data_IF_577738059572
#
_entry.id   IF_577738059572
#
_cell.length_a   1.000
_cell.length_b   1.000
_cell.length_c   1.000
_cell.angle_alpha   90.00
_cell.angle_beta   90.00
_cell.angle_gamma   90.00
#
_symmetry.space_group_name_H-M   'P 1'
#
loop_
_entity.id
_entity.type
_entity.pdbx_description
1 polymer ?
#
# COMPACT_ATOMS: atom_id res chain seq x y z
N UNK A 1 18.63 -20.76 -21.96
CA UNK A 1 18.07 -19.35 -21.33
C UNK A 1 17.04 -18.70 -22.36
N UNK A 2 15.70 -18.78 -22.19
CA UNK A 2 14.84 -18.11 -23.14
C UNK A 2 14.01 -17.84 -21.94
N UNK A 3 14.34 -15.94 -21.92
CA UNK A 3 13.49 -15.01 -21.34
C UNK A 3 11.90 -15.17 -22.20
N UNK A 4 11.14 -15.03 -20.40
CA UNK A 4 9.55 -15.41 -20.48
C UNK A 4 9.31 -13.81 -21.41
N UNK A 5 8.57 -13.60 -22.39
CA UNK A 5 8.37 -12.94 -23.86
C UNK A 5 7.35 -12.09 -22.72
N UNK A 6 7.13 -11.13 -22.21
CA UNK A 6 6.30 -10.35 -21.62
C UNK A 6 5.24 -9.62 -22.76
N UNK A 7 5.86 -9.61 -23.82
CA UNK A 7 4.94 -8.91 -24.93
C UNK A 7 3.63 -9.53 -25.59
N UNK A 8 3.98 -11.44 -25.37
CA UNK A 8 2.85 -11.85 -26.27
C UNK A 8 1.71 -11.84 -25.01
N UNK A 9 1.82 -11.68 -24.14
CA UNK A 9 0.84 -12.35 -22.93
C UNK A 9 -0.46 -10.64 -23.19
N UNK A 10 0.10 -9.52 -23.38
CA UNK A 10 0.05 -8.21 -23.04
C UNK A 10 -1.35 -8.18 -25.00
N UNK A 11 -1.07 -8.71 -25.93
CA UNK A 11 -1.61 -8.73 -27.06
C UNK A 11 -2.97 -9.79 -27.44
N UNK A 12 -2.18 -10.77 -26.42
CA UNK A 12 -3.97 -11.87 -26.28
C UNK A 12 -4.60 -11.20 -25.50
N UNK A 13 -4.48 -10.62 -23.99
CA UNK A 13 -5.49 -10.00 -23.48
C UNK A 13 -6.34 -9.39 -23.64
N UNK A 14 -5.44 -8.15 -24.91
CA UNK A 14 -6.46 -7.25 -25.19
C UNK A 14 -7.69 -7.75 -26.15
N UNK A 15 -6.90 -8.69 -26.82
CA UNK A 15 -7.93 -9.42 -27.85
C UNK A 15 -8.97 -10.47 -27.54
N UNK A 16 -8.79 -10.56 -26.84
CA UNK A 16 -9.82 -11.71 -25.75
C UNK A 16 -10.78 -10.07 -25.02
N UNK A 17 -10.17 -9.05 -24.34
CA UNK A 17 -11.25 -7.91 -24.12
C UNK A 17 -12.29 -7.56 -25.08
N UNK A 18 -11.39 -7.31 -26.03
CA UNK A 18 -12.15 -6.68 -27.43
C UNK A 18 -13.48 -7.81 -27.52
N UNK A 19 -13.21 -8.93 -27.82
CA UNK A 19 -14.21 -10.03 -27.84
C UNK A 19 -15.45 -10.05 -27.22
N UNK A 20 -14.94 -10.22 -25.42
CA UNK A 20 -15.24 -10.43 -24.34
C UNK A 20 -16.33 -9.01 -24.67
N UNK A 21 -15.92 -7.19 -25.04
CA UNK A 21 -16.62 -6.79 -24.96
C UNK A 21 -17.51 -6.81 -26.24
N UNK A 22 -17.40 -7.15 -27.12
CA UNK A 22 -18.48 -7.36 -28.42
C UNK A 22 -19.47 -8.79 -27.75
N UNK A 23 -19.13 -9.65 -26.92
CA UNK A 23 -20.01 -10.76 -26.88
C UNK A 23 -20.97 -9.87 -25.85
N UNK A 24 -20.60 -8.98 -24.60
CA UNK A 24 -21.60 -8.02 -23.86
C UNK A 24 -22.32 -7.43 -24.75
N UNK A 25 -21.90 -6.53 -25.79
CA UNK A 25 -22.88 -5.66 -26.95
C UNK A 25 -23.74 -6.89 -27.26
N UNK A 26 -23.57 -7.98 -27.74
CA UNK A 26 -24.51 -8.82 -28.75
C UNK A 26 -25.35 -9.34 -27.52
N UNK A 27 -25.06 -9.27 -25.94
CA UNK A 27 -26.05 -9.83 -25.17
C UNK A 27 -26.94 -8.90 -24.61
N UNK A 28 -26.32 -7.63 -24.55
CA UNK A 28 -27.33 -6.60 -24.26
C UNK A 28 -28.47 -5.80 -25.02
N UNK A 29 -28.58 -6.64 -26.35
CA UNK A 29 -28.81 -5.87 -27.36
C UNK A 29 -30.42 -7.25 -27.53
N UNK A 30 -29.89 -8.41 -27.23
CA UNK A 30 -30.63 -9.46 -27.20
C UNK A 30 -31.40 -9.59 -26.11
N UNK A 31 -31.46 -9.00 -25.08
CA UNK A 31 -32.18 -8.70 -23.56
C UNK A 31 -33.31 -8.21 -23.48
N UNK A 32 -33.30 -7.37 -24.75
CA UNK A 32 -34.83 -6.68 -24.81
C UNK A 32 -35.66 -7.14 -25.03
N UNK A 33 -35.56 -8.49 -25.69
CA UNK A 33 -36.90 -9.58 -25.88
C UNK A 33 -36.72 -10.80 -24.73
N UNK A 34 -37.93 -11.24 -23.87
CA UNK A 34 -37.57 -11.87 -23.27
C UNK A 34 -37.03 -12.40 -21.92
N UNK A 35 -37.91 -12.25 -21.14
CA UNK A 35 -38.39 -13.04 -19.65
C UNK A 35 -37.01 -13.51 -19.08
N UNK A 36 -36.59 -13.49 -17.66
CA UNK A 36 -36.42 -14.37 -16.62
C UNK A 36 -35.37 -15.59 -17.09
N UNK A 37 -34.08 -15.23 -16.50
CA UNK A 37 -33.08 -15.91 -15.56
C UNK A 37 -31.86 -14.95 -15.80
N UNK A 38 -31.83 -14.23 -14.04
CA UNK A 38 -31.14 -13.02 -14.45
C UNK A 38 -29.90 -13.79 -13.26
N UNK A 39 -29.15 -14.34 -14.65
CA UNK A 39 -27.55 -14.45 -14.07
C UNK A 39 -27.11 -13.09 -14.35
N UNK A 40 -26.61 -12.48 -12.58
CA UNK A 40 -26.32 -10.99 -12.19
C UNK A 40 -24.81 -10.50 -13.29
N UNK A 41 -25.06 -10.59 -13.89
CA UNK A 41 -24.23 -9.98 -14.85
C UNK A 41 -23.23 -8.49 -14.22
N UNK A 42 -23.98 -8.18 -13.80
CA UNK A 42 -23.33 -6.23 -13.28
C UNK A 42 -21.88 -6.83 -12.43
N UNK A 43 -21.97 -7.80 -11.86
CA UNK A 43 -20.73 -8.00 -10.62
C UNK A 43 -19.47 -8.31 -11.56
N UNK A 44 -19.57 -9.01 -12.92
CA UNK A 44 -18.72 -9.24 -13.69
C UNK A 44 -17.98 -8.04 -14.55
N UNK A 45 -18.75 -7.53 -15.08
CA UNK A 45 -18.95 -6.09 -15.79
C UNK A 45 -18.08 -4.80 -14.75
N UNK A 46 -18.54 -4.82 -13.67
CA UNK A 46 -18.26 -3.63 -12.58
C UNK A 46 -16.61 -4.71 -12.61
N UNK A 47 -16.33 -5.66 -12.03
CA UNK A 47 -14.69 -6.32 -11.99
C UNK A 47 -13.58 -5.98 -12.94
N UNK A 48 -14.10 -6.03 -14.42
CA UNK A 48 -13.65 -5.97 -15.70
C UNK A 48 -13.68 -4.41 -15.65
N UNK A 49 -14.91 -3.23 -15.64
CA UNK A 49 -14.39 -1.94 -15.70
C UNK A 49 -13.11 -1.59 -14.41
N UNK A 50 -13.16 -1.83 -13.59
CA UNK A 50 -12.69 -1.42 -12.63
C UNK A 50 -11.21 -1.51 -12.95
N UNK A 51 -10.62 -2.94 -13.53
CA UNK A 51 -9.60 -3.60 -13.77
C UNK A 51 -8.39 -2.21 -14.87
N UNK A 52 -10.10 -2.63 -16.13
CA UNK A 52 -9.10 -1.09 -17.01
C UNK A 52 -8.97 0.51 -17.02
N UNK A 53 -10.07 0.78 -15.67
CA UNK A 53 -9.90 1.95 -15.31
C UNK A 53 -8.33 2.36 -14.22
N UNK A 54 -8.23 1.12 -13.74
CA UNK A 54 -6.82 0.90 -13.37
C UNK A 54 -5.60 0.84 -13.78
N UNK A 55 -6.03 0.39 -15.30
CA UNK A 55 -4.62 0.31 -16.41
C UNK A 55 -4.70 1.43 -16.99
N UNK A 56 -5.76 2.54 -17.28
CA UNK A 56 -5.95 3.83 -18.01
C UNK A 56 -5.38 5.20 -16.91
N UNK A 57 -5.33 4.75 -15.86
CA UNK A 57 -5.24 5.52 -14.66
C UNK A 57 -3.78 5.34 -14.13
N UNK A 58 -3.00 3.94 -14.39
CA UNK A 58 -1.50 3.78 -14.19
C UNK A 58 -0.82 4.61 -14.91
N UNK A 59 -1.30 4.45 -16.94
CA UNK A 59 -0.43 5.00 -17.63
C UNK A 59 -0.48 6.19 -17.36
N UNK A 60 -1.45 7.03 -17.59
CA UNK A 60 -1.91 8.41 -17.03
C UNK A 60 -1.00 9.28 -16.12
N UNK A 61 -0.95 8.78 -15.00
CA UNK A 61 -0.16 9.05 -14.39
C UNK A 61 0.95 9.15 -14.27
N UNK A 62 1.68 8.09 -14.75
CA UNK A 62 3.21 8.01 -15.20
C UNK A 62 3.34 8.71 -16.15
N UNK A 63 2.74 8.92 -16.85
CA UNK A 63 3.03 10.62 -18.43
C UNK A 63 3.15 11.48 -17.63
N UNK A 64 2.10 11.77 -16.68
CA UNK A 64 2.66 13.18 -15.90
C UNK A 64 3.46 13.34 -15.21
N UNK A 65 4.41 12.41 -14.48
CA UNK A 65 5.48 11.72 -13.98
C UNK A 65 6.46 12.29 -14.64
N UNK A 66 6.88 11.62 -16.06
CA UNK A 66 7.27 11.65 -16.70
C UNK A 66 7.76 13.12 -17.33
N UNK A 67 6.46 13.94 -17.54
CA UNK A 67 6.51 15.15 -17.85
C UNK A 67 7.31 16.06 -16.96
N UNK A 68 6.83 15.85 -15.74
CA UNK A 68 7.32 17.06 -14.68
C UNK A 68 9.17 16.85 -14.77
N UNK A 69 9.34 15.04 -14.45
CA UNK A 69 10.44 14.98 -14.48
C UNK A 69 11.24 15.81 -16.14
N UNK A 70 11.17 15.48 -17.17
CA UNK A 70 11.55 16.31 -18.13
C UNK A 70 11.87 17.33 -17.99
N UNK A 71 10.61 18.23 -17.49
CA UNK A 71 10.82 19.96 -16.99
C UNK A 71 11.57 20.40 -16.38
N UNK A 72 11.90 19.13 -15.16
CA UNK A 72 13.06 19.27 -14.31
C UNK A 72 14.42 19.34 -14.69
N UNK A 73 14.68 18.16 -15.58
CA UNK A 73 15.90 18.19 -16.42
C UNK A 73 16.12 18.98 -17.57
N UNK A 74 15.42 19.89 -18.42
CA UNK A 74 15.46 20.68 -19.47
C UNK A 74 15.49 21.75 -18.76
N UNK A 75 15.88 22.08 -17.17
CA UNK A 75 15.95 23.46 -17.44
C UNK A 75 14.83 24.37 -17.42
N UNK A 76 13.36 23.97 -17.40
CA UNK A 76 12.39 24.77 -17.88
C UNK A 76 11.90 26.04 -17.20
N UNK A 77 11.77 27.16 -17.72
CA UNK A 77 10.47 27.87 -16.88
C UNK A 77 9.86 27.47 -15.61
N UNK A 78 10.43 28.20 -14.38
CA UNK A 78 9.61 27.94 -13.13
C UNK A 78 8.19 27.49 -13.37
N UNK A 79 7.51 28.38 -13.73
CA UNK A 79 6.00 28.58 -14.10
C UNK A 79 5.43 27.06 -15.05
N UNK A 80 6.02 26.57 -16.33
CA UNK A 80 5.71 25.24 -16.54
C UNK A 80 6.44 24.29 -15.89
N UNK A 81 7.38 24.42 -15.21
CA UNK A 81 7.85 23.39 -13.76
C UNK A 81 6.38 23.20 -12.79
N UNK A 82 5.87 24.13 -12.14
CA UNK A 82 4.71 24.61 -11.66
C UNK A 82 3.67 23.97 -12.08
N UNK A 83 3.13 23.84 -13.34
CA UNK A 83 1.96 23.60 -14.44
C UNK A 83 2.48 22.02 -14.32
N UNK A 84 3.48 21.84 -14.56
CA UNK A 84 3.44 20.22 -14.37
C UNK A 84 3.80 19.40 -13.32
N UNK A 85 3.88 20.18 -12.68
CA UNK A 85 4.07 19.82 -10.75
C UNK A 85 2.45 19.56 -10.86
N UNK A 86 1.61 20.76 -10.93
CA UNK A 86 0.25 20.89 -10.49
C UNK A 86 -0.77 19.37 -11.08
N UNK A 87 -0.22 19.25 -12.43
CA UNK A 87 -1.00 18.27 -13.28
C UNK A 87 -0.17 16.61 -12.63
N UNK A 88 1.08 16.81 -12.08
CA UNK A 88 1.31 15.35 -11.58
C UNK A 88 0.47 14.99 -10.26
N UNK A 89 0.00 16.04 -9.36
CA UNK A 89 -0.42 16.26 -7.77
C UNK A 89 -2.12 15.99 -7.93
N UNK A 90 -2.44 16.32 -9.79
CA UNK A 90 -4.09 16.10 -9.68
C UNK A 90 -4.11 14.75 -10.10
N UNK A 91 -3.19 14.19 -10.80
CA UNK A 91 -3.52 12.63 -10.88
C UNK A 91 -3.29 11.92 -10.00
N UNK A 92 -2.73 12.17 -8.45
CA UNK A 92 -3.13 11.68 -7.30
C UNK A 92 -4.53 11.27 -6.80
N UNK A 93 -5.48 11.59 -7.87
CA UNK A 93 -6.65 11.51 -7.01
C UNK A 93 -6.71 10.19 -8.03
N UNK A 94 -6.11 9.68 -8.50
CA UNK A 94 -6.63 8.11 -8.97
C UNK A 94 -5.64 7.14 -8.02
N UNK A 95 -4.94 7.33 -7.24
CA UNK A 95 -4.14 6.11 -6.00
C UNK A 95 -5.28 5.96 -5.15
N UNK A 96 -4.96 4.75 -4.35
CA UNK A 96 -5.57 5.09 -3.30
C UNK A 96 -5.52 6.01 -1.89
N UNK A 97 -6.03 6.17 -0.76
CA UNK A 97 -5.60 7.24 -0.19
C UNK A 97 -4.07 6.82 0.72
N UNK A 98 -3.98 5.95 1.07
CA UNK A 98 -2.86 5.40 1.17
C UNK A 98 -1.67 5.62 0.48
N UNK A 99 -1.45 5.52 -0.63
CA UNK A 99 -0.34 5.53 -1.86
C UNK A 99 -0.50 7.08 -2.27
N UNK A 100 -1.64 8.09 -1.67
CA UNK A 100 -1.64 9.45 -1.92
C UNK A 100 -0.77 9.66 -0.78
N UNK A 101 -1.01 9.56 0.48
CA UNK A 101 -0.27 9.82 1.21
C UNK A 101 1.13 9.98 0.96
N UNK A 102 2.33 8.87 0.31
CA UNK A 102 3.38 8.43 0.04
C UNK A 102 4.10 8.78 -1.41
N UNK A 103 3.13 9.22 -2.33
CA UNK A 103 2.97 10.44 -3.38
C UNK A 103 3.11 11.42 -2.90
N UNK A 104 2.50 12.02 -2.13
CA UNK A 104 2.53 12.94 -1.54
C UNK A 104 3.92 13.84 -0.84
N UNK A 105 4.61 12.61 -0.04
CA UNK A 105 5.98 12.75 0.83
C UNK A 105 6.67 12.62 -0.48
N UNK A 106 6.67 11.83 -1.01
CA UNK A 106 7.86 11.51 -2.74
C UNK A 106 7.88 13.06 -3.39
N UNK A 107 6.72 13.52 -3.94
CA UNK A 107 6.54 15.16 -4.37
C UNK A 107 7.55 16.12 -3.88
N UNK A 108 7.25 16.22 -2.45
CA UNK A 108 8.35 17.00 -1.66
C UNK A 108 9.58 16.97 -0.93
N UNK A 109 10.19 15.61 -1.51
CA UNK A 109 11.64 15.07 -1.12
C UNK A 109 11.85 14.94 -2.68
N UNK A 110 11.42 15.51 -3.74
CA UNK A 110 11.69 15.78 -4.96
C UNK A 110 12.26 16.86 -5.31
N UNK A 111 11.17 18.04 -4.75
CA UNK A 111 11.63 19.23 -4.42
C UNK A 111 12.60 20.12 -3.67
N UNK A 112 12.66 18.87 -2.80
CA UNK A 112 14.17 19.23 -1.84
C UNK A 112 15.36 18.80 -2.64
N UNK A 113 15.53 18.33 -3.25
CA UNK A 113 16.33 17.08 -4.25
C UNK A 113 17.10 15.92 -3.11
N UNK A 114 16.01 14.94 -2.46
CA UNK A 114 16.73 14.74 -1.43
C UNK A 114 16.60 12.94 -2.71
N UNK A 115 16.03 13.18 -3.76
CA UNK A 115 15.48 12.00 -4.30
C UNK A 115 16.41 12.06 -5.86
N UNK A 116 16.67 10.71 -6.18
CA UNK A 116 17.61 10.63 -7.26
C UNK A 116 16.29 9.75 -8.36
N UNK A 117 16.09 10.35 -9.07
CA UNK A 117 15.02 9.52 -10.17
C UNK A 117 15.88 8.58 -11.24
N UNK A 118 15.40 7.63 -11.30
CA UNK A 118 16.23 6.48 -12.13
C UNK A 118 15.35 6.86 -13.15
N UNK A 119 16.14 6.07 -14.30
CA UNK A 119 15.81 6.32 -15.75
C UNK A 119 14.47 4.62 -15.54
N UNK A 120 13.41 5.35 -16.44
CA UNK A 120 12.35 3.93 -16.72
C UNK A 120 11.66 3.56 -15.46
N UNK A 121 11.63 4.02 -13.83
CA UNK A 121 11.15 3.58 -12.89
C UNK A 121 9.68 4.56 -12.73
N UNK A 122 8.49 3.72 -12.81
CA UNK A 122 7.39 4.69 -12.85
C UNK A 122 6.97 5.32 -11.26
N UNK A 123 6.47 5.87 -11.37
CA UNK A 123 5.86 6.89 -10.02
C UNK A 123 5.22 5.66 -9.09
N UNK A 124 4.34 4.48 -9.37
CA UNK A 124 4.09 3.61 -8.28
C UNK A 124 5.39 2.97 -7.89
N UNK A 125 6.21 2.59 -8.51
CA UNK A 125 7.48 2.19 -8.05
C UNK A 125 7.79 2.92 -7.00
N UNK A 126 7.85 4.36 -6.97
CA UNK A 126 8.32 5.14 -6.25
C UNK A 126 7.51 4.87 -5.05
N UNK A 127 6.31 5.15 -5.51
CA UNK A 127 5.63 5.17 -3.78
C UNK A 127 5.51 4.05 -3.19
N UNK A 128 5.47 2.90 -3.85
CA UNK A 128 5.69 1.73 -3.29
C UNK A 128 7.06 1.62 -2.50
N UNK A 129 8.50 1.77 -3.07
CA UNK A 129 9.48 2.11 -2.16
C UNK A 129 9.13 2.91 -0.76
N UNK A 130 8.62 3.96 -0.76
CA UNK A 130 7.96 4.66 0.25
C UNK A 130 7.19 4.08 1.47
N UNK A 131 6.09 3.31 0.78
CA UNK A 131 5.45 2.27 1.49
C UNK A 131 6.15 1.47 2.29
N UNK A 132 7.07 0.46 1.00
CA UNK A 132 8.04 -0.43 2.18
C UNK A 132 8.96 -0.04 3.07
N UNK A 133 9.56 1.36 2.44
CA UNK A 133 10.63 1.83 4.02
C UNK A 133 9.92 2.92 5.02
N UNK A 134 8.71 2.97 4.64
CA UNK A 134 8.13 3.28 5.79
C UNK A 134 7.32 2.18 7.08
N UNK A 135 6.52 1.32 6.21
CA UNK A 135 6.38 -0.12 7.18
C UNK A 135 7.65 -0.44 7.71
N UNK A 136 8.91 -0.65 6.49
CA UNK A 136 10.03 -1.06 7.39
C UNK A 136 10.29 -0.21 9.22
N UNK A 137 10.69 0.95 8.82
CA UNK A 137 11.02 1.80 9.81
C UNK A 137 9.67 1.75 11.16
N UNK A 138 9.03 0.98 10.58
CA UNK A 138 7.30 1.07 11.57
C UNK A 138 7.76 -0.15 12.42
N UNK A 139 8.23 -1.22 11.18
CA UNK A 139 8.61 -2.27 12.09
C UNK A 139 9.65 -2.25 13.00
N UNK A 140 10.66 -2.04 12.57
CA UNK A 140 11.75 -1.29 13.62
C UNK A 140 11.59 -0.90 15.06
N UNK A 141 10.47 0.21 14.93
CA UNK A 141 10.49 1.39 16.41
C UNK A 141 9.33 0.30 16.95
N UNK A 142 7.96 -0.34 16.35
CA UNK A 142 7.49 -1.44 17.47
C UNK A 142 8.14 -2.53 18.26
N UNK A 143 9.72 -2.92 17.14
CA UNK A 143 10.12 -3.88 17.72
C UNK A 143 10.99 -3.57 18.84
N UNK A 144 11.82 -2.67 18.75
CA UNK A 144 12.53 -1.54 19.98
C UNK A 144 11.65 -1.11 20.65
N UNK A 145 10.33 -0.95 20.84
CA UNK A 145 9.07 -0.18 21.82
C UNK A 145 8.90 -1.59 23.02
N UNK A 146 8.42 -2.98 22.13
CA UNK A 146 7.41 -3.67 22.43
C UNK A 146 8.45 -4.90 22.86
N UNK A 147 9.86 -5.58 22.09
CA UNK A 147 10.36 -6.77 22.16
C UNK A 147 11.66 -6.91 22.71
N UNK A 148 11.82 -8.09 22.89
CA UNK A 148 12.77 -8.68 23.78
C UNK A 148 13.90 -8.29 22.38
N UNK A 149 15.20 -8.46 23.53
CA UNK A 149 16.56 -8.14 22.36
C UNK A 149 16.44 -9.31 21.52
N UNK A 150 16.91 -8.74 19.95
CA UNK A 150 17.63 -10.01 19.33
C UNK A 150 15.96 -11.05 18.76
N UNK A 151 15.02 -10.18 18.80
CA UNK A 151 13.73 -10.59 18.91
C UNK A 151 13.35 -10.29 17.29
N UNK A 152 13.42 -9.13 16.64
CA UNK A 152 12.86 -8.31 15.86
C UNK A 152 12.27 -9.55 14.54
N UNK A 153 13.19 -10.80 14.19
CA UNK A 153 13.32 -11.16 13.00
C UNK A 153 11.50 -11.99 13.18
N UNK A 154 11.11 -12.72 14.38
CA UNK A 154 9.88 -13.29 14.38
C UNK A 154 9.01 -11.77 14.20
N UNK A 155 9.27 -11.17 14.49
CA UNK A 155 8.12 -9.74 14.23
C UNK A 155 8.22 -9.93 12.70
N UNK A 156 9.17 -9.65 11.71
CA UNK A 156 9.46 -9.94 10.18
C UNK A 156 8.96 -11.01 9.54
N UNK A 157 9.38 -12.27 10.23
CA UNK A 157 8.70 -13.53 9.97
C UNK A 157 7.48 -13.73 9.69
N UNK A 158 6.37 -13.06 10.89
CA UNK A 158 5.21 -13.32 11.66
C UNK A 158 4.18 -12.51 10.23
N UNK A 159 4.72 -11.09 9.75
CA UNK A 159 4.27 -10.15 9.06
C UNK A 159 4.28 -10.85 7.77
N UNK A 160 5.56 -11.37 7.08
CA UNK A 160 5.96 -11.51 5.74
C UNK A 160 4.96 -13.06 5.32
N UNK A 161 4.51 -13.38 6.11
CA UNK A 161 3.70 -14.83 6.62
C UNK A 161 2.36 -14.01 5.61
N UNK A 162 1.83 -12.58 5.69
CA UNK A 162 0.67 -12.37 5.09
C UNK A 162 -0.76 -12.74 5.56
N UNK A 163 -0.55 -12.82 6.93
CA UNK A 163 -1.73 -14.02 7.76
C UNK A 163 -3.13 -12.69 7.73
N UNK A 164 -4.47 -13.07 8.13
CA UNK A 164 -5.35 -12.73 8.15
C UNK A 164 -6.22 -13.09 9.49
N UNK A 165 -7.33 -12.53 9.94
CA UNK A 165 -7.80 -12.37 11.23
C UNK A 165 -8.02 -14.12 11.56
N UNK A 166 -8.57 -14.66 10.35
CA UNK A 166 -8.91 -16.17 10.87
C UNK A 166 -7.78 -17.16 10.03
N UNK A 167 -6.50 -16.42 9.66
CA UNK A 167 -5.22 -17.68 10.12
C UNK A 167 -4.15 -17.04 10.87
N UNK A 168 -4.29 -16.17 11.61
CA UNK A 168 -3.20 -15.44 12.49
C UNK A 168 -2.58 -16.03 13.04
N UNK A 169 -3.56 -17.43 13.82
CA UNK A 169 -3.33 -17.93 15.11
C UNK A 169 -3.29 -19.57 14.22
N UNK A 170 -3.18 -19.90 13.26
CA UNK A 170 -2.87 -21.07 12.48
C UNK A 170 -1.57 -21.66 12.82
N UNK A 171 -1.14 -22.74 13.49
CA UNK A 171 -0.22 -23.66 14.42
C UNK A 171 -0.09 -23.16 15.12
N UNK A 172 -0.71 -22.06 15.89
CA UNK A 172 -0.31 -21.42 17.18
C UNK A 172 1.10 -20.54 16.83
N UNK A 173 1.08 -19.75 15.69
CA UNK A 173 1.99 -18.69 15.44
C UNK A 173 1.91 -17.47 16.19
N UNK A 174 1.30 -16.81 16.16
CA UNK A 174 0.85 -15.62 17.34
C UNK A 174 1.00 -16.33 18.36
N UNK A 175 0.89 -17.17 18.92
CA UNK A 175 0.71 -17.53 20.45
C UNK A 175 2.40 -17.71 20.67
N UNK A 176 3.03 -18.45 19.64
CA UNK A 176 4.58 -18.59 20.23
C UNK A 176 4.94 -17.08 20.04
N UNK A 177 4.79 -16.44 19.00
CA UNK A 177 5.25 -15.01 18.55
C UNK A 177 5.30 -13.87 20.21
N UNK A 178 4.20 -14.42 20.53
CA UNK A 178 3.52 -13.42 22.21
C UNK A 178 4.91 -13.75 22.56
N UNK A 179 5.52 -14.92 23.08
CA UNK A 179 6.70 -15.14 23.87
C UNK A 179 7.82 -14.42 23.49
N UNK A 180 7.98 -13.43 22.61
CA UNK A 180 9.11 -12.42 22.63
C UNK A 180 8.73 -11.36 22.42
N UNK A 181 7.61 -10.86 23.13
CA UNK A 181 6.87 -9.43 23.76
C UNK A 181 7.69 -9.54 24.76
N UNK A 182 8.01 -8.44 25.19
CA UNK A 182 8.30 -7.61 26.97
C UNK A 182 7.47 -6.94 27.56
N UNK A 183 6.76 -7.63 27.95
CA UNK A 183 5.81 -7.01 29.14
C UNK A 183 6.13 -5.56 30.09
N UNK A 184 7.28 -5.91 30.08
CA UNK A 184 7.62 -4.16 30.82
C UNK A 184 8.10 -3.18 30.39
N UNK A 185 8.74 -3.54 29.05
CA UNK A 185 8.59 -2.58 27.98
C UNK A 185 7.25 -1.96 27.62
N UNK A 186 6.32 -3.14 27.14
CA UNK A 186 4.67 -2.70 26.83
C UNK A 186 4.15 -2.11 27.58
N UNK A 187 4.38 -2.06 28.91
CA UNK A 187 3.72 -1.77 30.27
C UNK A 187 3.98 -0.15 29.96
N UNK A 188 5.59 0.37 30.24
CA UNK A 188 5.88 1.73 30.07
C UNK A 188 5.60 2.45 28.62
N UNK A 189 5.25 1.93 27.97
CA UNK A 189 4.59 2.27 26.85
C UNK A 189 3.11 2.51 26.60
N UNK A 190 2.19 1.78 27.34
CA UNK A 190 0.88 2.09 27.35
C UNK A 190 0.41 2.84 28.66
N UNK A 191 1.70 2.69 29.95
CA UNK A 191 1.30 3.95 30.54
C UNK A 191 1.38 5.33 30.28
N UNK A 192 2.27 5.23 29.45
CA UNK A 192 2.73 7.10 29.00
C UNK A 192 1.70 7.18 28.36
N UNK A 193 1.05 6.82 27.09
CA UNK A 193 0.22 6.42 26.36
C UNK A 193 -1.27 7.04 26.60
N UNK A 194 -1.55 6.45 27.99
CA UNK A 194 -2.80 6.48 28.82
C UNK A 194 -3.09 7.61 30.06
N UNK A 195 -1.54 7.71 30.08
CA UNK A 195 -0.82 8.83 31.81
C UNK A 195 -1.29 8.57 32.35
N UNK A 196 -1.29 6.80 32.75
CA UNK A 196 -2.31 5.94 34.09
C UNK A 196 -1.59 4.89 34.48
N UNK A 197 -1.30 4.27 35.65
CA UNK A 197 -0.66 3.26 35.96
C UNK A 197 -1.61 2.08 35.33
N UNK A 198 -1.63 0.98 34.50
CA UNK A 198 -2.29 0.28 33.83
C UNK A 198 -2.08 -0.89 34.45
N UNK A 199 -3.11 -2.06 34.89
CA UNK A 199 -3.14 -3.51 35.49
C UNK A 199 -1.75 -4.39 34.33
N UNK A 200 -1.82 -4.90 34.99
CA UNK A 200 -1.06 -5.91 34.39
C UNK A 200 -1.86 -7.18 33.05
N UNK A 201 -3.07 -7.41 33.42
CA UNK A 201 -4.57 -7.87 32.53
C UNK A 201 -4.78 -6.67 31.63
N UNK A 202 -4.44 -5.37 31.88
CA UNK A 202 -5.04 -5.16 30.61
C UNK A 202 -4.06 -4.32 29.33
N UNK A 203 -2.75 -4.39 30.17
CA UNK A 203 -1.63 -4.29 29.67
C UNK A 203 -1.61 -6.02 28.52
N UNK A 204 -1.54 -7.05 29.37
CA UNK A 204 -1.69 -8.06 28.26
C UNK A 204 -2.64 -8.32 27.13
N UNK A 205 -4.00 -7.58 27.44
CA UNK A 205 -4.94 -7.23 26.45
C UNK A 205 -5.21 -6.36 25.62
N UNK A 206 -4.47 -4.94 26.17
CA UNK A 206 -3.79 -4.08 24.21
C UNK A 206 -2.81 -4.87 23.80
N UNK A 207 -1.62 -5.91 24.52
CA UNK A 207 -0.57 -5.88 23.75
C UNK A 207 -1.17 -7.08 22.26
N UNK A 208 -2.26 -8.03 23.23
CA UNK A 208 -2.56 -8.86 22.34
C UNK A 208 -3.75 -8.51 20.86
N UNK A 209 -4.46 -7.44 21.26
CA UNK A 209 -5.18 -6.22 20.13
C UNK A 209 -4.18 -5.52 19.61
N UNK A 210 -3.31 -4.84 19.87
CA UNK A 210 -2.43 -4.48 19.03
C UNK A 210 -1.64 -4.84 17.91
N UNK A 211 -1.22 -6.41 18.73
CA UNK A 211 -0.51 -7.18 17.46
C UNK A 211 -1.17 -8.03 17.05
N UNK A 212 -2.21 -8.12 16.68
CA UNK A 212 -3.44 -8.63 16.08
C UNK A 212 -3.82 -8.18 14.95
N UNK A 213 -3.74 -6.16 14.94
CA UNK A 213 -3.62 -5.11 14.55
C UNK A 213 -2.57 -5.16 13.46
N UNK A 214 -1.62 -5.38 13.81
CA UNK A 214 -0.33 -4.66 13.23
C UNK A 214 0.36 -5.96 12.69
N UNK A 215 -0.04 -7.15 12.64
CA UNK A 215 0.42 -8.27 11.61
C UNK A 215 -0.08 -8.43 10.80
N UNK A 216 -1.87 -8.13 10.65
CA UNK A 216 -2.53 -8.15 9.14
C UNK A 216 -2.61 -6.87 8.73
N UNK A 217 -2.20 -5.64 8.83
CA UNK A 217 -2.26 -4.24 8.36
C UNK A 217 -1.11 -3.32 9.33
N UNK A 218 0.10 -3.95 8.83
CA UNK A 218 1.13 -2.57 9.68
C UNK A 218 1.12 -1.55 8.90
N UNK A 219 0.67 -0.62 7.92
CA UNK A 219 0.39 0.42 7.37
C UNK A 219 -0.57 1.71 8.38
N UNK A 220 -1.55 0.51 8.80
CA UNK A 220 -2.77 1.22 8.60
C UNK A 220 -2.67 0.77 10.22
N UNK A 221 -2.26 0.31 11.15
CA UNK A 221 -2.29 0.41 12.38
C UNK A 221 -1.95 1.34 12.97
N UNK A 222 -3.03 2.13 14.24
CA UNK A 222 -2.53 3.22 15.14
C UNK A 222 -1.11 2.80 16.10
N UNK A 223 -0.03 3.40 15.78
CA UNK A 223 1.32 3.37 16.46
C UNK A 223 1.79 4.76 16.80
N UNK A 224 1.60 5.44 18.01
CA UNK A 224 2.79 6.63 18.25
C UNK A 224 4.06 6.19 18.68
N UNK A 225 4.98 6.70 18.10
CA UNK A 225 6.17 6.80 18.56
C UNK A 225 6.59 7.84 19.71
N UNK A 226 6.78 7.35 21.09
CA UNK A 226 6.50 8.45 22.41
C UNK A 226 8.41 8.43 22.27
N UNK A 227 9.11 8.36 21.42
CA UNK A 227 10.70 8.49 21.82
C UNK A 227 10.83 9.73 20.86
N UNK A 228 9.84 10.55 19.75
CA UNK A 228 10.02 11.24 18.73
C UNK A 228 9.65 12.96 19.24
N UNK A 229 9.53 12.63 20.08
CA UNK A 229 9.54 13.77 20.93
C UNK A 229 10.54 14.35 22.17
N UNK A 230 11.30 13.54 22.13
CA UNK A 230 12.48 13.84 22.93
C UNK A 230 13.77 14.38 22.15
N UNK A 231 13.99 14.64 20.67
CA UNK A 231 14.58 15.36 19.83
C UNK A 231 14.17 16.94 19.55
N UNK A 232 13.56 17.95 20.60
CA UNK A 232 13.89 18.94 20.66
C UNK A 232 14.43 20.30 21.57
#
# INVERSE_FOLDING_TARGET
MRCCNWTYFRGTFDVLLTRYHDAINYLNQKTNHRNKNKVNFYDMTSSILEVNTGLIDTDYINSRFEKYIKSLNDGSNVEDIEAAKKQLHSSFAYLSKDEQKYASIFLKDIERGEVKIIPNKSIREYINDYIVEASNNKIDIVAKTFLKEGKEQELRNIIQLNLNANNLNAYNRFTEFKKCIDINKAAIYFNQLEQKELSTKDINTKIDSFFRAFVVDVDNTDFKDLNENKSE
#
